data_IF_643546651289
#
_entry.id   IF_643546651289
#
_cell.length_a   1.000
_cell.length_b   1.000
_cell.length_c   1.000
_cell.angle_alpha   90.00
_cell.angle_beta   90.00
_cell.angle_gamma   90.00
#
_symmetry.space_group_name_H-M   'P 1'
#
loop_
_entity.id
_entity.type
_entity.pdbx_description
1 polymer ?
#
# COMPACT_ATOMS: atom_id res chain seq x y z
N UNK A 1 -8.00 -15.77 -32.42
CA UNK A 1 -9.12 -15.13 -32.71
C UNK A 1 -9.33 -14.11 -32.09
N UNK A 2 -9.37 -12.49 -32.77
CA UNK A 2 -9.64 -11.00 -32.20
C UNK A 2 -10.99 -10.93 -32.74
N UNK A 3 -12.14 -10.16 -31.46
CA UNK A 3 -12.77 -9.57 -31.51
C UNK A 3 -12.84 -8.17 -31.66
N UNK A 4 -13.53 -7.26 -32.13
CA UNK A 4 -13.46 -5.84 -31.53
C UNK A 4 -14.02 -5.90 -30.38
N UNK A 5 -13.10 -4.67 -29.85
CA UNK A 5 -13.53 -4.51 -27.74
C UNK A 5 -14.77 -3.70 -27.89
N UNK A 6 -15.89 -4.27 -27.14
CA UNK A 6 -17.07 -4.29 -27.02
C UNK A 6 -17.73 -5.21 -27.78
N UNK A 7 -17.48 -5.63 -28.84
CA UNK A 7 -18.31 -6.73 -29.72
C UNK A 7 -19.62 -7.58 -29.09
N UNK A 8 -20.53 -7.92 -29.45
CA UNK A 8 -21.55 -8.94 -28.75
C UNK A 8 -21.45 -10.49 -29.41
N UNK A 9 -20.24 -10.50 -30.07
CA UNK A 9 -19.75 -12.10 -30.28
C UNK A 9 -20.59 -12.13 -31.89
N UNK A 10 -21.39 -11.25 -32.84
CA UNK A 10 -21.69 -11.43 -33.76
C UNK A 10 -21.11 -11.60 -34.85
N UNK A 11 -20.87 -12.27 -35.76
CA UNK A 11 -19.83 -12.65 -36.96
C UNK A 11 -19.36 -11.28 -37.68
N UNK A 12 -20.09 -9.95 -37.74
CA UNK A 12 -19.99 -8.61 -38.14
C UNK A 12 -18.34 -8.08 -37.12
N UNK A 13 -18.91 -8.61 -35.83
CA UNK A 13 -17.54 -8.16 -34.95
C UNK A 13 -16.49 -9.24 -35.16
N UNK A 14 -15.64 -9.81 -35.81
CA UNK A 14 -14.98 -10.74 -35.90
C UNK A 14 -14.02 -10.20 -36.78
N UNK A 15 -13.09 -9.36 -35.96
CA UNK A 15 -12.10 -8.47 -36.82
C UNK A 15 -10.51 -9.13 -37.67
N UNK A 16 -10.86 -10.68 -37.00
CA UNK A 16 -9.33 -11.95 -37.89
C UNK A 16 -9.95 -13.24 -37.25
N UNK A 17 -9.42 -13.82 -38.09
CA UNK A 17 -9.60 -15.85 -37.97
C UNK A 17 -8.31 -15.95 -39.00
N UNK A 18 -8.03 -16.49 -38.07
CA UNK A 18 -6.25 -17.24 -38.70
C UNK A 18 -6.34 -18.41 -38.01
N UNK A 19 -6.69 -19.86 -38.93
CA UNK A 19 -6.34 -21.08 -39.06
C UNK A 19 -5.07 -21.48 -38.79
N UNK A 20 -4.10 -22.46 -38.36
CA UNK A 20 -2.85 -22.81 -38.69
C UNK A 20 -3.66 -24.43 -38.85
N UNK A 21 -2.67 -25.07 -40.30
CA UNK A 21 -3.08 -26.58 -40.62
C UNK A 21 -1.68 -26.68 -39.75
N UNK A 22 -2.20 -27.66 -38.37
CA UNK A 22 -1.11 -28.50 -37.91
C UNK A 22 -1.07 -29.71 -39.23
N UNK A 23 0.12 -29.37 -39.63
CA UNK A 23 0.71 -30.46 -40.69
C UNK A 23 1.87 -31.00 -40.17
N UNK A 24 2.34 -32.21 -40.05
CA UNK A 24 3.33 -33.14 -39.50
C UNK A 24 4.64 -32.86 -39.98
N UNK A 25 5.44 -32.34 -39.60
CA UNK A 25 7.03 -32.21 -39.99
C UNK A 25 7.64 -30.52 -40.58
N UNK A 26 8.45 -30.06 -39.56
CA UNK A 26 8.88 -29.25 -40.42
C UNK A 26 10.42 -29.05 -39.49
N UNK A 27 11.47 -29.99 -39.63
CA UNK A 27 12.62 -29.83 -38.36
C UNK A 27 12.80 -28.73 -38.30
N UNK A 28 13.02 -27.33 -38.18
CA UNK A 28 14.06 -26.34 -38.15
C UNK A 28 13.15 -24.98 -38.21
N UNK A 29 12.68 -24.61 -36.40
CA UNK A 29 11.87 -23.49 -36.58
C UNK A 29 11.35 -22.89 -35.02
N UNK A 30 12.88 -23.74 -34.56
CA UNK A 30 12.52 -22.51 -32.84
C UNK A 30 12.99 -21.30 -32.91
N UNK A 31 13.46 -21.09 -34.07
CA UNK A 31 14.10 -19.29 -34.22
C UNK A 31 13.18 -18.36 -34.69
N UNK A 32 11.51 -18.98 -35.87
CA UNK A 32 10.75 -18.32 -36.34
C UNK A 32 10.01 -17.84 -35.62
N UNK A 33 9.33 -18.88 -34.37
CA UNK A 33 8.85 -18.49 -33.15
C UNK A 33 9.36 -17.10 -32.54
N UNK A 34 10.58 -17.39 -32.32
CA UNK A 34 11.12 -16.25 -31.20
C UNK A 34 11.59 -14.90 -32.20
N UNK A 35 12.10 -14.92 -33.34
CA UNK A 35 11.94 -13.60 -34.96
C UNK A 35 10.82 -13.34 -34.71
N UNK A 36 9.67 -14.49 -34.61
CA UNK A 36 7.91 -13.89 -34.97
C UNK A 36 7.53 -13.05 -33.33
N UNK A 37 7.54 -13.37 -32.71
CA UNK A 37 7.50 -13.05 -31.18
C UNK A 37 8.25 -11.60 -31.32
N UNK A 38 9.42 -11.47 -31.60
CA UNK A 38 10.18 -10.08 -31.83
C UNK A 38 10.01 -8.94 -32.38
N UNK A 39 9.23 -9.33 -33.97
CA UNK A 39 9.10 -8.89 -34.87
C UNK A 39 7.69 -8.69 -35.36
N UNK A 40 6.41 -9.04 -34.18
CA UNK A 40 4.99 -8.61 -33.92
C UNK A 40 4.88 -7.23 -33.75
N UNK A 41 4.19 -6.87 -34.75
CA UNK A 41 3.40 -4.88 -34.65
C UNK A 41 3.14 -4.94 -33.14
N UNK A 42 3.88 -4.41 -32.37
CA UNK A 42 2.98 -3.74 -30.96
C UNK A 42 3.30 -2.64 -31.63
N UNK A 43 1.62 -1.62 -31.71
CA UNK A 43 1.52 -0.47 -32.44
C UNK A 43 1.62 0.46 -31.01
N UNK A 44 2.14 1.47 -30.88
CA UNK A 44 1.51 2.34 -29.75
C UNK A 44 2.84 2.95 -29.44
N UNK A 45 2.73 4.25 -28.57
CA UNK A 45 3.86 5.09 -27.69
C UNK A 45 4.78 4.59 -27.30
N UNK A 46 4.93 3.27 -26.26
CA UNK A 46 5.81 2.72 -25.84
C UNK A 46 6.67 2.23 -26.73
N UNK A 47 6.21 1.90 -27.58
CA UNK A 47 7.45 1.00 -28.91
C UNK A 47 8.37 2.50 -29.60
N UNK A 48 7.78 3.41 -29.84
CA UNK A 48 8.30 4.43 -30.55
C UNK A 48 9.13 5.09 -29.36
N UNK A 49 9.10 5.06 -28.06
CA UNK A 49 9.71 5.07 -26.61
C UNK A 49 11.10 3.92 -26.49
N UNK A 50 10.66 3.01 -26.92
CA UNK A 50 11.43 1.79 -26.39
C UNK A 50 12.87 1.69 -27.81
N UNK A 51 12.33 2.01 -28.25
CA UNK A 51 13.44 1.96 -30.01
C UNK A 51 14.59 2.84 -29.57
N UNK A 52 14.54 3.75 -28.81
CA UNK A 52 15.40 5.13 -28.41
C UNK A 52 16.32 4.70 -26.98
N UNK A 53 15.71 3.77 -26.31
CA UNK A 53 16.71 3.14 -25.17
C UNK A 53 17.94 2.43 -25.91
N UNK A 54 19.66 3.46 -24.95
CA UNK A 54 20.10 2.87 -24.94
C UNK A 54 20.55 1.72 -24.74
N UNK A 55 22.18 0.84 -24.75
CA UNK A 55 22.31 -0.42 -23.81
C UNK A 55 22.37 0.07 -22.56
N UNK A 56 23.55 1.17 -22.05
CA UNK A 56 23.32 1.67 -20.92
C UNK A 56 22.63 2.41 -19.93
N UNK A 57 20.78 2.31 -20.62
CA UNK A 57 19.65 2.34 -19.85
C UNK A 57 18.96 1.21 -19.90
N UNK A 58 19.32 -0.19 -20.63
CA UNK A 58 18.58 -1.36 -20.86
C UNK A 58 19.29 -1.69 -19.69
N UNK A 59 20.37 -1.35 -19.27
CA UNK A 59 21.53 -2.42 -17.93
C UNK A 59 20.31 -1.58 -16.07
N UNK A 60 19.96 -0.57 -16.86
CA UNK A 60 19.39 -0.16 -15.69
C UNK A 60 17.45 -0.50 -15.49
N UNK A 61 16.93 -0.88 -16.49
CA UNK A 61 15.77 -1.48 -16.81
C UNK A 61 15.80 -3.09 -16.07
N UNK A 62 16.76 -3.50 -16.33
CA UNK A 62 16.82 -4.98 -15.89
C UNK A 62 17.37 -5.29 -14.83
N UNK A 63 17.90 -4.33 -13.83
CA UNK A 63 18.00 -4.44 -11.99
C UNK A 63 17.43 -5.16 -11.62
N UNK A 64 17.78 -5.87 -10.95
CA UNK A 64 17.18 -6.78 -9.93
C UNK A 64 15.88 -6.16 -9.21
N UNK A 65 14.86 -6.82 -8.73
CA UNK A 65 13.03 -6.00 -8.20
C UNK A 65 13.92 -5.66 -6.49
N UNK A 66 14.73 -5.99 -6.48
CA UNK A 66 15.09 -5.86 -4.78
C UNK A 66 16.37 -4.25 -4.85
N UNK A 67 16.43 -3.86 -6.12
CA UNK A 67 17.32 -2.68 -6.42
C UNK A 67 16.41 -1.83 -6.09
N UNK A 68 17.26 -0.56 -4.82
CA UNK A 68 16.63 0.69 -5.29
C UNK A 68 17.31 1.71 -6.28
N UNK A 69 16.93 1.95 -7.60
CA UNK A 69 17.62 2.28 -8.81
C UNK A 69 17.26 3.66 -8.90
N UNK A 70 18.15 4.98 -8.82
CA UNK A 70 17.79 6.51 -9.28
C UNK A 70 18.18 6.51 -10.50
N UNK A 71 17.41 7.35 -11.72
CA UNK A 71 17.49 7.16 -12.87
C UNK A 71 17.60 9.30 -13.09
N UNK A 72 18.75 9.52 -13.17
CA UNK A 72 19.52 11.41 -13.30
C UNK A 72 19.94 11.47 -14.41
N UNK A 73 19.21 12.41 -14.97
CA UNK A 73 20.50 12.49 -16.35
C UNK A 73 19.19 14.24 -16.62
N UNK A 74 19.70 14.60 -17.97
CA UNK A 74 19.43 16.09 -18.72
C UNK A 74 17.63 16.24 -18.75
N UNK A 75 17.32 17.30 -19.63
CA UNK A 75 15.85 17.15 -19.69
C UNK A 75 15.70 16.27 -20.97
N UNK A 76 15.17 15.74 -21.72
CA UNK A 76 14.57 14.60 -22.85
C UNK A 76 15.68 13.46 -22.38
N UNK A 77 16.35 13.07 -21.75
CA UNK A 77 17.21 11.71 -21.59
C UNK A 77 16.36 10.67 -21.73
N UNK A 78 15.21 10.92 -21.82
CA UNK A 78 14.39 9.42 -22.09
C UNK A 78 14.01 8.31 -20.12
N UNK A 79 14.46 9.51 -19.10
CA UNK A 79 14.29 9.07 -17.58
C UNK A 79 12.77 8.24 -17.25
N UNK A 80 11.39 8.96 -17.96
CA UNK A 80 10.27 8.03 -17.73
C UNK A 80 10.72 7.04 -18.49
N UNK A 81 11.04 6.93 -19.61
CA UNK A 81 10.83 6.06 -20.67
C UNK A 81 11.66 4.56 -20.12
N UNK A 82 12.61 4.57 -19.10
CA UNK A 82 13.67 3.48 -18.65
C UNK A 82 12.81 3.18 -17.64
N UNK A 83 12.37 4.33 -16.85
CA UNK A 83 11.69 4.00 -15.57
C UNK A 83 10.04 2.37 -16.21
N UNK A 84 9.37 3.67 -17.11
CA UNK A 84 8.44 3.00 -17.64
C UNK A 84 8.57 1.30 -17.88
N UNK A 85 9.54 1.10 -19.04
CA UNK A 85 10.31 0.07 -19.41
C UNK A 85 10.59 -1.16 -17.90
N UNK A 86 11.47 -0.51 -17.23
CA UNK A 86 11.84 -0.82 -15.84
C UNK A 86 10.53 -1.56 -15.81
N UNK A 87 9.15 -1.00 -15.05
CA UNK A 87 8.18 -1.47 -14.82
C UNK A 87 7.50 -2.26 -15.13
N UNK A 88 7.26 -2.36 -16.95
CA UNK A 88 7.15 -3.46 -17.54
C UNK A 88 7.70 -4.94 -17.81
N UNK A 89 9.37 -4.24 -17.50
CA UNK A 89 10.24 -5.58 -17.42
C UNK A 89 10.09 -6.49 -15.84
N UNK A 90 9.97 -5.73 -15.05
CA UNK A 90 10.02 -6.35 -13.80
C UNK A 90 8.58 -7.32 -13.65
N UNK A 91 7.31 -6.99 -14.19
CA UNK A 91 5.92 -7.00 -14.34
C UNK A 91 5.93 -8.17 -15.28
N UNK A 92 6.89 -8.28 -16.28
CA UNK A 92 7.06 -10.00 -16.70
C UNK A 92 7.83 -10.85 -16.43
N UNK A 93 9.32 -10.35 -15.60
CA UNK A 93 10.23 -11.15 -14.94
C UNK A 93 10.09 -11.64 -13.39
N UNK A 94 9.16 -10.83 -13.03
CA UNK A 94 8.38 -11.20 -11.27
C UNK A 94 7.16 -11.26 -11.40
N UNK A 95 6.42 -11.70 -12.11
CA UNK A 95 4.67 -11.73 -12.23
C UNK A 95 4.21 -12.35 -10.85
N UNK A 96 4.47 -13.34 -10.41
CA UNK A 96 4.47 -13.79 -8.88
C UNK A 96 4.39 -13.02 -8.09
N UNK A 97 5.44 -12.18 -7.51
CA UNK A 97 5.80 -11.20 -6.61
C UNK A 97 4.68 -10.20 -6.89
N UNK A 98 4.74 -9.64 -7.93
CA UNK A 98 4.29 -8.33 -8.05
C UNK A 98 2.53 -8.54 -8.07
N UNK A 99 1.98 -9.44 -8.32
CA UNK A 99 0.41 -9.90 -8.80
C UNK A 99 0.09 -9.60 -6.86
N UNK A 100 1.49 -10.08 -5.86
CA UNK A 100 1.29 -10.18 -4.65
C UNK A 100 1.48 -8.48 -4.11
N UNK A 101 2.48 -8.07 -4.25
CA UNK A 101 2.45 -6.92 -3.99
C UNK A 101 1.99 -5.57 -4.43
N UNK A 102 1.71 -5.70 -5.79
CA UNK A 102 1.07 -4.45 -6.42
C UNK A 102 2.15 -3.73 -6.52
N UNK A 103 1.59 -2.68 -8.09
CA UNK A 103 3.10 -1.84 -8.73
C UNK A 103 2.02 -0.54 -8.15
N UNK A 104 2.55 0.54 -7.60
CA UNK A 104 2.26 1.79 -7.30
C UNK A 104 2.84 3.14 -8.51
N UNK A 105 2.29 3.15 -9.38
CA UNK A 105 2.84 4.62 -9.91
C UNK A 105 2.87 6.02 -9.11
N UNK A 106 3.55 6.31 -8.32
CA UNK A 106 3.69 8.12 -8.78
C UNK A 106 3.69 9.38 -9.22
N UNK A 107 2.62 10.13 -9.98
CA UNK A 107 3.07 10.76 -10.71
C UNK A 107 2.98 12.32 -9.99
N UNK A 108 3.14 13.74 -10.73
CA UNK A 108 3.33 14.96 -10.12
C UNK A 108 1.79 15.44 -10.30
N UNK A 109 1.02 14.75 -11.45
CA UNK A 109 -0.36 14.99 -11.68
C UNK A 109 -1.46 14.21 -12.76
N UNK A 110 -2.69 14.72 -12.65
CA UNK A 110 -3.48 13.38 -13.45
C UNK A 110 -3.05 13.27 -14.69
N UNK A 111 -3.00 14.12 -15.43
CA UNK A 111 -2.43 14.29 -17.01
C UNK A 111 -0.87 13.90 -17.33
N UNK A 112 0.23 14.18 -16.17
CA UNK A 112 1.32 12.98 -16.59
C UNK A 112 0.56 11.50 -16.05
N UNK A 113 -0.04 10.83 -15.59
CA UNK A 113 -0.46 9.51 -15.11
C UNK A 113 -1.64 8.97 -15.87
N UNK A 114 -1.78 9.83 -16.73
CA UNK A 114 -3.14 9.57 -17.97
C UNK A 114 -2.08 9.08 -19.48
N UNK A 115 -0.81 9.85 -19.07
CA UNK A 115 -0.11 9.35 -20.93
C UNK A 115 0.60 8.50 -19.89
N UNK A 116 0.93 7.98 -18.58
CA UNK A 116 1.81 6.59 -18.72
C UNK A 116 0.65 5.59 -18.56
N UNK A 117 -0.68 6.12 -18.42
CA UNK A 117 -2.00 4.28 -18.68
C UNK A 117 -1.78 4.59 -19.90
N UNK A 118 -1.42 5.57 -21.14
CA UNK A 118 -1.22 5.67 -22.62
C UNK A 118 -0.26 4.74 -23.14
N UNK A 119 0.72 4.66 -22.65
CA UNK A 119 2.39 3.78 -22.67
C UNK A 119 1.98 2.77 -22.08
N UNK A 120 1.37 2.33 -21.27
CA UNK A 120 1.61 0.89 -20.38
C UNK A 120 0.05 0.36 -20.75
N UNK A 121 -0.33 -0.26 -22.20
CA UNK A 121 -1.55 -0.43 -21.96
C UNK A 121 -1.60 -2.22 -21.97
N UNK A 122 -0.62 -2.49 -22.26
CA UNK A 122 -0.38 -3.99 -21.82
C UNK A 122 -0.42 -4.58 -20.58
N UNK A 123 -0.51 -3.39 -19.64
CA UNK A 123 -0.64 -3.67 -18.08
C UNK A 123 -2.21 -3.81 -17.52
N UNK A 124 -3.18 -3.85 -18.55
CA UNK A 124 -4.33 -3.76 -18.18
C UNK A 124 -5.16 -4.98 -17.59
N UNK A 125 -4.10 -6.48 -17.77
CA UNK A 125 -3.84 -7.59 -16.77
C UNK A 125 -3.49 -7.09 -15.45
N UNK A 126 -2.56 -6.63 -15.00
CA UNK A 126 -2.09 -6.70 -14.28
C UNK A 126 -2.49 -5.51 -13.10
N UNK A 127 -2.84 -5.82 -11.72
CA UNK A 127 -3.64 -4.08 -11.03
C UNK A 127 -1.92 -3.53 -10.47
N UNK A 128 -2.63 -2.09 -11.46
CA UNK A 128 -1.21 -1.36 -11.30
C UNK A 128 -1.94 -0.12 -10.70
N UNK A 129 -2.12 0.23 -9.46
CA UNK A 129 -2.34 1.96 -9.42
C UNK A 129 -1.05 2.76 -9.61
N UNK A 130 -2.29 3.53 -9.73
CA UNK A 130 -1.46 5.02 -10.28
C UNK A 130 -2.36 6.14 -9.35
N UNK A 131 -1.20 6.93 -8.73
CA UNK A 131 -1.90 8.01 -8.11
C UNK A 131 -0.71 9.35 -7.99
N UNK A 132 -1.84 10.20 -7.81
CA UNK A 132 -0.74 11.59 -7.12
C UNK A 132 -0.12 11.12 -5.42
N UNK A 133 0.55 12.46 -5.01
CA UNK A 133 1.00 12.45 -3.93
C UNK A 133 -0.41 12.73 -2.94
N UNK A 134 -1.00 13.64 -3.65
CA UNK A 134 -2.38 14.55 -2.85
C UNK A 134 -3.37 12.99 -2.71
N UNK A 135 -3.59 12.59 -4.15
CA UNK A 135 -4.15 11.15 -3.73
C UNK A 135 -4.08 10.08 -2.76
N UNK A 136 -2.58 10.02 -2.41
CA UNK A 136 -2.07 9.24 -1.02
C UNK A 136 -2.53 9.98 0.74
N UNK A 137 -2.23 11.13 0.52
CA UNK A 137 -1.58 11.82 1.84
C UNK A 137 -3.17 12.06 1.89
N UNK A 138 -3.79 12.95 1.05
CA UNK A 138 -4.76 13.60 1.31
C UNK A 138 -6.26 13.11 1.87
N UNK A 139 -5.80 12.82 3.29
CA UNK A 139 -6.86 12.20 3.97
C UNK A 139 -7.89 12.84 4.51
N UNK A 140 -7.75 14.28 4.44
CA UNK A 140 -8.76 15.67 5.15
C UNK A 140 -8.92 16.35 4.39
N UNK A 141 -9.80 17.09 4.08
CA UNK A 141 -10.00 18.19 3.21
C UNK A 141 -8.83 19.51 3.98
N UNK A 142 -8.06 19.86 2.75
CA UNK A 142 -6.81 21.19 3.20
C UNK A 142 -7.60 22.39 3.51
N UNK A 143 -7.12 22.99 4.72
CA UNK A 143 -8.13 23.96 5.29
C UNK A 143 -6.99 25.26 5.39
N UNK A 144 -5.89 25.36 5.82
CA UNK A 144 -5.15 26.33 5.55
C UNK A 144 -3.60 25.87 4.78
N UNK A 145 -2.92 26.62 3.57
CA UNK A 145 -1.57 26.54 3.23
C UNK A 145 -0.67 27.62 4.39
N UNK A 146 0.57 26.76 4.22
CA UNK A 146 1.67 27.36 5.36
C UNK A 146 2.57 27.99 4.50
N UNK A 147 3.09 29.57 5.23
CA UNK A 147 4.13 29.98 4.13
C UNK A 147 5.13 29.42 3.59
N UNK A 148 6.13 29.39 2.78
CA UNK A 148 6.99 28.99 2.23
C UNK A 148 7.70 28.17 3.33
N UNK A 149 8.40 29.31 4.33
CA UNK A 149 9.79 28.98 5.50
C UNK A 149 9.14 27.94 6.41
N UNK A 150 7.56 28.26 6.64
CA UNK A 150 6.72 27.19 7.55
C UNK A 150 6.92 25.75 7.23
N UNK A 151 6.37 25.73 5.65
CA UNK A 151 6.21 24.33 4.84
C UNK A 151 7.65 23.91 4.54
N UNK A 152 8.59 24.33 4.74
CA UNK A 152 9.94 23.52 4.58
C UNK A 152 10.23 23.31 5.65
N UNK A 153 10.29 24.03 6.70
CA UNK A 153 10.61 23.21 8.24
C UNK A 153 9.42 22.11 8.47
N UNK A 154 8.51 22.03 7.95
CA UNK A 154 7.39 20.79 7.75
C UNK A 154 7.58 19.85 7.27
N UNK A 155 8.41 20.12 5.94
CA UNK A 155 8.98 18.50 5.29
C UNK A 155 10.31 18.14 5.74
N UNK A 156 11.28 18.83 6.58
CA UNK A 156 12.02 18.30 6.95
C UNK A 156 12.37 16.95 8.19
N UNK A 157 12.84 16.26 7.59
CA UNK A 157 12.96 14.84 8.39
C UNK A 157 13.01 14.94 10.19
N UNK A 158 13.39 16.06 10.77
CA UNK A 158 13.16 16.45 12.05
C UNK A 158 11.95 16.72 12.64
N UNK A 159 11.09 16.61 11.76
CA UNK A 159 9.38 16.90 11.39
C UNK A 159 9.05 15.64 12.40
N UNK A 160 9.47 14.51 11.76
CA UNK A 160 9.17 12.67 12.42
C UNK A 160 9.55 12.77 14.17
N UNK A 161 10.60 13.34 14.30
CA UNK A 161 10.28 13.86 16.02
C UNK A 161 9.59 14.15 17.10
N UNK A 162 9.30 15.40 16.36
CA UNK A 162 8.65 16.37 16.90
C UNK A 162 7.25 15.74 16.93
N UNK A 163 6.74 15.32 16.02
CA UNK A 163 5.38 14.35 15.74
C UNK A 163 5.57 13.58 16.75
N UNK A 164 6.64 12.33 16.75
CA UNK A 164 6.37 11.10 17.89
C UNK A 164 6.92 12.12 19.03
N UNK A 165 7.17 12.97 19.57
CA UNK A 165 7.49 13.83 20.62
C UNK A 165 5.88 13.87 21.04
N UNK A 166 5.15 14.92 20.38
CA UNK A 166 3.80 15.40 20.67
C UNK A 166 2.89 14.40 20.40
N UNK A 167 2.76 13.34 20.43
CA UNK A 167 1.96 11.68 20.13
C UNK A 167 2.40 11.22 21.33
N UNK A 168 3.34 10.83 21.90
CA UNK A 168 3.88 10.32 23.04
C UNK A 168 3.69 11.32 24.35
N UNK A 169 3.72 12.48 24.40
CA UNK A 169 3.35 13.68 25.21
C UNK A 169 1.96 13.95 25.73
N UNK A 170 1.29 12.76 25.09
CA UNK A 170 -0.34 12.72 25.37
C UNK A 170 -0.48 11.62 26.56
N UNK A 171 0.20 10.84 26.32
CA UNK A 171 0.23 9.75 27.42
C UNK A 171 0.73 10.33 28.41
N UNK A 172 -0.30 10.37 29.77
CA UNK A 172 -0.45 10.69 30.66
C UNK A 172 -0.05 9.36 31.81
N UNK A 173 0.32 9.45 32.91
CA UNK A 173 0.17 8.73 34.31
C UNK A 173 -0.84 8.73 34.90
N UNK A 174 -1.97 7.65 34.56
CA UNK A 174 -3.23 7.48 35.71
C UNK A 174 -2.84 8.44 37.00
N UNK A 175 -4.18 8.99 37.14
CA UNK A 175 -4.49 10.04 38.19
C UNK A 175 -5.57 8.94 39.28
N UNK A 176 -6.45 8.80 38.54
CA UNK A 176 -7.48 8.16 39.46
C UNK A 176 -7.84 6.34 38.64
N UNK A 177 -8.21 5.92 39.91
CA UNK A 177 -9.02 4.71 39.10
C UNK A 177 -10.10 4.31 38.38
N UNK A 178 -9.95 3.30 37.12
CA UNK A 178 -11.05 3.45 36.43
C UNK A 178 -12.51 2.46 36.75
N UNK A 179 -13.44 2.73 36.77
CA UNK A 179 -14.55 1.70 37.12
C UNK A 179 -15.28 1.81 36.37
N UNK A 180 -15.65 0.54 36.13
CA UNK A 180 -16.25 -0.14 34.52
C UNK A 180 -17.95 -0.54 35.16
N UNK A 181 -18.88 -0.02 34.86
CA UNK A 181 -20.22 -0.68 34.68
C UNK A 181 -20.54 -1.83 34.78
N UNK A 182 -20.64 -3.19 35.51
CA UNK A 182 -20.90 -4.32 34.79
C UNK A 182 -22.12 -4.90 35.29
N UNK A 183 -23.59 -4.45 34.75
CA UNK A 183 -24.94 -4.16 35.03
C UNK A 183 -25.28 -3.78 36.78
N UNK A 184 -25.35 -4.60 37.37
CA UNK A 184 -25.95 -4.08 39.07
C UNK A 184 -23.95 -4.19 39.60
N UNK A 185 -23.53 -4.47 39.40
CA UNK A 185 -21.82 -4.53 39.80
C UNK A 185 -20.93 -2.89 39.05
N UNK A 186 -20.19 -2.50 39.79
CA UNK A 186 -19.46 -1.80 39.25
C UNK A 186 -17.89 -2.44 39.56
N UNK A 187 -17.19 -2.25 38.78
CA UNK A 187 -15.89 -3.07 38.48
C UNK A 187 -14.74 -2.46 38.42
N UNK A 188 -13.87 -2.20 39.69
CA UNK A 188 -13.02 -1.26 39.60
C UNK A 188 -11.28 -1.62 39.73
N UNK A 189 -10.61 -1.04 38.14
CA UNK A 189 -9.01 -1.39 38.22
C UNK A 189 -8.38 -0.28 39.08
N UNK A 190 -7.79 -0.47 39.73
CA UNK A 190 -6.37 0.00 41.08
C UNK A 190 -5.74 1.38 40.01
N UNK A 191 -5.19 2.13 40.63
CA UNK A 191 -4.36 2.96 40.02
C UNK A 191 -3.15 2.76 39.71
N UNK A 192 -3.09 1.40 40.69
CA UNK A 192 -1.14 0.87 40.51
C UNK A 192 -1.16 -0.38 39.17
N UNK A 193 -2.52 -0.79 39.32
CA UNK A 193 -2.61 -1.48 38.31
C UNK A 193 -2.64 -0.70 36.68
N UNK A 194 -3.12 -0.08 36.64
CA UNK A 194 -3.72 0.92 35.52
C UNK A 194 -1.95 1.63 35.26
N UNK A 195 -1.38 1.99 36.45
CA UNK A 195 -0.12 2.96 36.18
C UNK A 195 1.13 1.74 35.65
N UNK A 196 0.92 0.53 35.86
CA UNK A 196 1.75 -0.17 35.73
C UNK A 196 1.36 -0.80 34.49
N UNK A 197 0.30 -1.31 34.42
CA UNK A 197 0.28 -1.41 32.24
C UNK A 197 0.70 -0.38 31.69
N UNK A 198 0.54 0.81 31.84
CA UNK A 198 1.06 1.98 30.86
C UNK A 198 2.76 1.79 31.13
N UNK A 199 3.67 1.44 32.28
CA UNK A 199 4.89 1.37 32.22
C UNK A 199 5.14 0.52 31.41
N UNK A 200 4.40 -0.66 31.45
CA UNK A 200 5.07 -1.89 30.78
C UNK A 200 4.82 -1.85 29.53
N UNK A 201 3.62 -1.27 29.09
CA UNK A 201 3.47 -0.88 27.03
C UNK A 201 4.24 -0.17 27.09
N UNK A 202 4.61 0.52 27.61
CA UNK A 202 6.02 1.76 27.45
C UNK A 202 6.84 1.26 27.05
N UNK A 203 7.36 0.53 28.12
CA UNK A 203 8.40 -0.26 27.62
C UNK A 203 8.94 -0.97 26.60
N UNK A 204 7.77 -1.41 26.01
CA UNK A 204 7.88 -2.55 24.75
C UNK A 204 7.68 -1.43 23.55
N UNK A 205 7.91 0.03 23.78
CA UNK A 205 8.01 0.44 22.30
C UNK A 205 7.14 0.52 21.36
N UNK A 206 6.13 0.05 21.01
CA UNK A 206 4.70 -0.57 20.26
C UNK A 206 4.58 1.22 19.45
N UNK A 207 4.07 1.01 18.26
CA UNK A 207 3.29 2.07 17.84
C UNK A 207 1.74 2.44 18.57
N UNK A 208 1.91 3.92 18.58
CA UNK A 208 0.63 4.58 19.24
C UNK A 208 -0.06 3.74 19.58
N UNK A 209 -1.09 3.54 18.44
CA UNK A 209 -2.01 3.01 18.20
C UNK A 209 -2.35 1.59 18.84
N UNK A 210 -1.23 0.94 18.63
CA UNK A 210 -1.02 -0.80 18.54
C UNK A 210 -0.99 -0.54 20.97
N UNK A 211 -0.16 0.50 21.09
CA UNK A 211 -0.03 0.70 22.61
C UNK A 211 -1.33 0.89 23.23
N UNK A 212 -1.97 2.20 22.68
CA UNK A 212 -3.70 2.54 23.34
C UNK A 212 -4.32 1.11 23.41
N UNK A 213 -4.37 -0.07 22.33
CA UNK A 213 -4.86 -0.82 22.43
C UNK A 213 -4.58 -1.87 23.37
N UNK A 214 -3.11 -2.44 23.51
CA UNK A 214 -2.54 -2.98 24.52
C UNK A 214 -2.75 -3.27 25.76
N UNK A 215 -2.80 -1.54 26.12
CA UNK A 215 -3.65 -1.15 27.74
C UNK A 215 -5.16 -1.55 28.04
N UNK A 216 -5.68 -0.97 26.69
CA UNK A 216 -7.26 -1.61 26.93
C UNK A 216 -7.21 -3.15 26.91
N UNK A 217 -6.68 -4.17 26.29
CA UNK A 217 -6.02 -5.18 26.48
C UNK A 217 -6.22 -5.60 27.95
N UNK A 218 -5.10 -5.55 28.28
CA UNK A 218 -4.73 -5.24 29.61
C UNK A 218 -5.43 -5.04 30.88
N UNK A 219 -6.61 -3.94 30.65
CA UNK A 219 -6.82 -3.26 31.62
C UNK A 219 -8.33 -4.24 31.88
N UNK A 220 -9.16 -4.83 30.39
CA UNK A 220 -9.79 -6.16 30.33
C UNK A 220 -9.27 -6.90 30.94
N UNK A 221 -8.51 -7.65 30.49
CA UNK A 221 -8.28 -9.09 30.90
C UNK A 221 -8.41 -8.55 33.06
N UNK A 222 -7.68 -7.51 33.40
CA UNK A 222 -7.82 -7.52 34.98
C UNK A 222 -9.22 -7.55 35.19
N UNK A 223 -10.39 -7.13 34.97
CA UNK A 223 -11.71 -6.98 34.51
C UNK A 223 -12.01 -8.46 34.58
N UNK A 224 -11.66 -9.60 33.70
CA UNK A 224 -12.23 -10.01 33.69
C UNK A 224 -11.61 -11.39 34.59
N UNK A 225 -10.34 -11.10 35.09
CA UNK A 225 -10.13 -12.28 36.32
C UNK A 225 -10.84 -11.92 37.58
N UNK A 226 -11.71 -10.52 37.97
CA UNK A 226 -12.30 -9.79 38.47
C UNK A 226 -13.47 -10.59 38.77
N UNK A 227 -13.87 -10.71 37.41
CA UNK A 227 -15.38 -11.47 37.05
C UNK A 227 -15.23 -13.49 37.41
N UNK A 228 -13.99 -13.58 37.12
CA UNK A 228 -14.16 -15.08 36.92
C UNK A 228 -14.07 -15.52 38.56
N UNK A 229 -13.50 -14.49 39.68
CA UNK A 229 -13.72 -14.64 40.94
C UNK A 229 -15.04 -14.86 41.35
N UNK A 230 -15.80 -13.73 41.51
CA UNK A 230 -16.85 -13.03 41.44
C UNK A 230 -18.49 -13.96 41.11
N UNK A 231 -18.01 -13.98 39.70
CA UNK A 231 -19.14 -14.28 39.01
C UNK A 231 -18.86 -15.82 38.06
N UNK A 232 -18.00 -16.32 37.98
CA UNK A 232 -17.41 -17.10 36.62
C UNK A 232 -17.08 -16.43 35.53
N UNK A 233 -16.58 -17.47 34.44
CA UNK A 233 -15.59 -17.17 33.54
C UNK A 233 -16.71 -16.31 32.39
N UNK A 234 -16.12 -14.79 32.04
CA UNK A 234 -16.85 -13.66 31.35
C UNK A 234 -16.62 -14.80 30.12
N UNK A 235 -18.16 -14.15 29.17
CA UNK A 235 -17.93 -15.06 27.31
C UNK A 235 -17.73 -13.77 26.94
N UNK A 236 -17.13 -14.27 25.29
CA UNK A 236 -16.67 -13.08 24.33
C UNK A 236 -17.73 -11.78 24.18
N UNK A 237 -18.52 -11.88 24.38
CA UNK A 237 -19.38 -10.75 24.33
C UNK A 237 -19.59 -9.74 25.71
N UNK A 238 -19.43 -10.29 26.89
CA UNK A 238 -19.00 -9.60 27.64
C UNK A 238 -17.36 -8.53 28.01
N UNK A 239 -16.65 -9.16 27.27
CA UNK A 239 -14.68 -8.82 27.22
C UNK A 239 -15.49 -7.38 26.19
N UNK A 240 -15.77 -7.95 25.01
CA UNK A 240 -16.19 -6.50 24.47
C UNK A 240 -16.90 -5.14 24.56
N UNK A 241 -18.06 -5.71 25.62
CA UNK A 241 -18.76 -4.67 26.24
C UNK A 241 -17.79 -3.68 27.14
N UNK A 242 -17.01 -4.23 28.23
CA UNK A 242 -16.01 -4.21 29.16
C UNK A 242 -15.02 -2.90 28.56
N UNK A 243 -14.50 -3.93 27.26
CA UNK A 243 -13.52 -2.70 26.19
C UNK A 243 -13.90 -1.47 25.81
N UNK A 244 -15.42 -1.78 25.31
CA UNK A 244 -16.09 -0.24 24.67
C UNK A 244 -16.69 0.47 25.73
N UNK A 245 -17.11 -0.33 27.05
CA UNK A 245 -17.31 0.97 27.98
C UNK A 245 -17.20 2.11 28.16
N UNK A 246 -17.64 3.41 28.08
CA UNK A 246 -17.79 4.35 28.25
C UNK A 246 -16.30 5.40 29.41
N UNK A 247 -16.27 4.49 30.69
CA UNK A 247 -14.88 4.51 31.29
C UNK A 247 -13.72 3.61 30.59
N UNK A 248 -13.85 2.95 30.14
CA UNK A 248 -12.72 2.40 29.78
C UNK A 248 -11.88 3.27 28.58
N UNK A 249 -13.11 4.10 27.74
CA UNK A 249 -12.70 4.70 26.44
C UNK A 249 -12.12 6.05 26.90
N UNK A 250 -12.90 6.55 27.60
CA UNK A 250 -12.34 7.83 28.46
C UNK A 250 -10.69 7.67 28.76
N UNK A 251 -10.58 6.46 29.28
CA UNK A 251 -9.40 6.44 30.08
C UNK A 251 -8.46 6.07 28.83
N UNK A 252 -8.32 5.97 27.34
CA UNK A 252 -7.38 5.56 26.47
C UNK A 252 -7.14 6.42 25.81
N UNK A 253 -8.55 7.40 25.65
CA UNK A 253 -8.67 8.53 24.96
C UNK A 253 -7.36 9.92 25.53
#
# INVERSE_FOLDING_TARGET
FGWAPFGTGDSRDLTSLEDEHLGLGDPGGTGAILAGEIGRPRVGPMRDIAATIQPEQDDLVRRELGDSVCVQGAPGTGKTAVGLHRAAYLLYTYPQRIRRGGLLILGPNRTFLHYIAEVLPALGEIDIRQSTIDDEIARHPVRAEDPQPVAELKHDVRMATVLHRALHARITTPEEPVAVPDGAYRRRIALDDLTGIVAQVRAEEPPYAVGRERVRTRAVALLQRQAERTSGPPNGAWLRRMGRAASMSAYVD
#
